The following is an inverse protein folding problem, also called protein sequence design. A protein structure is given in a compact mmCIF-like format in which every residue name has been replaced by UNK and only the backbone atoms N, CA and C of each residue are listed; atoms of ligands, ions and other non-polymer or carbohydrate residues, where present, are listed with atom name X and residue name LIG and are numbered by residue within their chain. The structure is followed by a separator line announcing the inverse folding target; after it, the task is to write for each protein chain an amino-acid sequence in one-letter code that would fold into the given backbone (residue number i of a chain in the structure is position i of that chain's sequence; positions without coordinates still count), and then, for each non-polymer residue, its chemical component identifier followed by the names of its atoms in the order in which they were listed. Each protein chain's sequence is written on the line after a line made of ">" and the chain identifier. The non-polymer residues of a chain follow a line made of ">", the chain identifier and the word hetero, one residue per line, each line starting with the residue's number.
data_IF_582414155150
#
_entry.id   IF_582414155150
#
_cell.length_a   1.000
_cell.length_b   1.000
_cell.length_c   1.000
_cell.angle_alpha   90.00
_cell.angle_beta   90.00
_cell.angle_gamma   90.00
#
_symmetry.space_group_name_H-M   'P 1'
#
loop_
_entity.id
_entity.type
_entity.pdbx_description
1 polymer ?
#
# COMPACT_ATOMS: atom_id res chain seq x y z
N UNK A 1 11.98 20.01 0.26
CA UNK A 1 13.26 20.93 -0.02
C UNK A 1 13.97 22.16 -0.52
N UNK A 2 14.46 22.93 -0.15
CA UNK A 2 15.13 23.51 -1.13
C UNK A 2 17.03 23.52 -0.88
N UNK A 3 17.73 24.15 -2.09
CA UNK A 3 19.17 23.97 -1.73
C UNK A 3 19.78 24.83 -0.73
N UNK A 4 18.77 25.53 0.19
CA UNK A 4 19.21 26.62 1.95
C UNK A 4 18.26 25.81 2.56
N UNK A 5 18.03 24.40 2.80
CA UNK A 5 17.89 23.55 3.69
C UNK A 5 16.27 23.95 4.62
N UNK A 6 15.57 24.58 3.89
CA UNK A 6 14.14 25.26 4.08
C UNK A 6 13.67 23.57 3.45
N UNK A 7 12.82 22.84 4.60
CA UNK A 7 11.63 22.02 4.61
C UNK A 7 10.00 22.33 4.73
N UNK A 8 9.26 21.74 3.75
CA UNK A 8 7.73 21.71 3.91
C UNK A 8 7.39 20.20 3.72
N UNK A 9 6.26 20.08 4.95
CA UNK A 9 5.16 19.05 5.24
C UNK A 9 3.99 19.79 4.83
N UNK A 10 2.72 18.85 4.43
CA UNK A 10 1.47 19.28 4.83
C UNK A 10 0.68 18.04 5.05
N UNK A 11 -0.17 18.01 5.93
CA UNK A 11 -1.64 17.36 6.07
C UNK A 11 -2.54 17.77 5.84
N UNK A 12 -3.52 16.68 5.31
CA UNK A 12 -4.83 17.00 5.25
C UNK A 12 -5.59 16.96 6.70
N UNK A 13 -6.76 17.51 7.24
CA UNK A 13 -7.34 18.11 8.00
C UNK A 13 -8.54 18.82 8.19
N UNK A 14 -9.84 18.32 9.04
CA UNK A 14 -10.39 18.40 9.08
C UNK A 14 -11.04 20.44 8.70
N UNK A 15 -12.27 20.78 8.25
CA UNK A 15 -12.51 22.28 7.83
C UNK A 15 -11.83 23.17 9.02
N UNK A 16 -11.14 24.33 9.17
CA UNK A 16 -10.78 25.66 9.62
C UNK A 16 -11.19 26.85 9.03
N UNK A 17 -11.92 28.04 9.01
CA UNK A 17 -12.44 29.24 8.82
C UNK A 17 -11.09 29.78 8.81
N UNK A 18 -10.17 30.26 7.79
CA UNK A 18 -9.16 31.09 7.89
C UNK A 18 -9.84 32.48 7.45
N UNK A 19 -8.79 33.60 8.63
CA UNK A 19 -9.54 34.77 8.10
C UNK A 19 -8.83 35.14 7.11
N UNK A 20 -9.82 35.54 6.30
CA UNK A 20 -8.97 36.20 4.86
C UNK A 20 -9.20 38.26 4.80
N UNK A 21 -8.28 38.99 4.48
CA UNK A 21 -8.04 40.36 4.66
C UNK A 21 -8.20 40.44 3.57
N UNK A 22 -8.84 41.63 3.47
CA UNK A 22 -9.04 42.66 2.12
C UNK A 22 -7.78 43.02 1.78
N UNK A 23 -7.02 43.41 2.92
CA UNK A 23 -5.66 44.18 2.32
C UNK A 23 -4.66 43.31 1.97
N UNK A 24 -4.75 42.26 1.95
CA UNK A 24 -3.81 40.94 1.53
C UNK A 24 -4.50 40.10 0.52
N UNK A 25 -3.17 39.84 -0.41
CA UNK A 25 -3.89 39.45 -2.21
C UNK A 25 -3.73 38.07 -1.86
N UNK A 26 -4.29 36.87 -2.70
CA UNK A 26 -3.89 36.03 -2.93
C UNK A 26 -2.59 35.68 -3.80
N UNK A 27 -2.26 34.80 -3.49
CA UNK A 27 -0.89 34.21 -4.46
C UNK A 27 -1.41 33.29 -5.30
N UNK A 28 -0.95 33.39 -6.79
CA UNK A 28 -1.46 32.96 -8.01
C UNK A 28 -1.13 31.72 -8.15
N UNK A 29 -0.43 31.15 -6.89
CA UNK A 29 0.64 29.74 -7.48
C UNK A 29 0.38 28.85 -6.15
N UNK A 30 0.95 28.42 -5.62
CA UNK A 30 1.20 27.24 -4.28
C UNK A 30 2.48 28.21 -3.52
N UNK A 31 1.92 29.01 -2.40
CA UNK A 31 2.95 29.70 -1.66
C UNK A 31 4.09 29.31 -1.00
N UNK A 32 4.23 27.73 -0.91
CA UNK A 32 5.27 27.14 -0.59
C UNK A 32 6.42 27.17 -1.62
N UNK A 33 5.96 27.27 -2.67
CA UNK A 33 6.83 27.24 -3.75
C UNK A 33 7.70 28.53 -3.77
N UNK A 34 6.98 29.82 -3.89
CA UNK A 34 7.32 30.85 -3.25
C UNK A 34 8.55 31.03 -2.41
N UNK A 35 8.45 30.21 -1.37
CA UNK A 35 9.23 29.90 -0.20
C UNK A 35 10.58 29.29 -0.56
N UNK A 36 10.24 27.92 -0.89
CA UNK A 36 11.53 27.24 -1.38
C UNK A 36 12.26 28.23 -2.57
N UNK A 37 11.66 29.01 -3.27
CA UNK A 37 13.03 29.78 -4.46
C UNK A 37 13.34 30.76 -3.19
N UNK A 38 12.77 31.63 -2.21
CA UNK A 38 13.20 32.52 -1.89
C UNK A 38 13.72 33.01 -0.45
N UNK A 39 13.30 31.80 0.16
CA UNK A 39 13.78 32.17 1.56
C UNK A 39 14.49 30.86 2.05
N UNK A 40 15.14 30.20 3.23
CA UNK A 40 16.24 30.13 4.11
C UNK A 40 15.56 29.35 5.37
N UNK A 41 15.24 30.29 6.12
CA UNK A 41 14.35 30.01 7.50
C UNK A 41 12.85 29.85 7.50
N UNK A 42 12.29 29.63 8.52
CA UNK A 42 11.09 29.18 9.56
C UNK A 42 10.73 30.79 9.08
N UNK A 43 11.67 31.79 9.61
CA UNK A 43 11.14 33.61 10.18
C UNK A 43 10.66 33.67 8.73
N UNK A 44 11.68 34.25 7.95
CA UNK A 44 11.63 34.53 6.18
C UNK A 44 10.08 33.91 5.75
N UNK A 45 9.82 32.76 6.37
CA UNK A 45 8.59 31.68 5.38
C UNK A 45 7.29 32.15 6.27
N UNK A 46 7.62 32.80 7.21
CA UNK A 46 6.45 33.57 8.40
C UNK A 46 5.74 35.24 7.73
N UNK A 47 7.20 35.67 7.25
CA UNK A 47 7.11 36.96 6.80
C UNK A 47 6.61 37.04 5.11
N UNK A 48 6.66 36.02 4.46
CA UNK A 48 6.01 36.07 3.34
C UNK A 48 4.82 35.40 3.56
N UNK A 49 4.30 34.66 4.02
CA UNK A 49 2.82 34.17 4.53
C UNK A 49 2.28 35.46 5.28
N UNK A 50 2.91 36.17 5.84
CA UNK A 50 2.08 36.82 6.30
C UNK A 50 1.72 38.33 5.37
N UNK A 51 2.21 38.27 4.15
CA UNK A 51 2.26 38.96 2.86
C UNK A 51 0.65 38.31 2.20
N UNK A 52 0.13 37.36 2.20
CA UNK A 52 -0.76 36.67 1.28
C UNK A 52 -1.97 36.22 2.32
N UNK A 53 -3.35 36.12 1.46
CA UNK A 53 -4.55 35.44 2.64
C UNK A 53 -3.67 33.92 2.69
N UNK A 54 -4.31 32.94 3.43
CA UNK A 54 -3.86 31.52 3.86
C UNK A 54 -5.47 30.53 3.54
N UNK A 55 -6.17 30.91 2.81
CA UNK A 55 -7.63 29.97 2.26
C UNK A 55 -7.57 28.49 2.11
N UNK A 56 -6.23 28.81 1.62
CA UNK A 56 -5.61 27.13 1.07
C UNK A 56 -5.46 26.22 1.96
N UNK A 57 -5.24 26.94 3.44
CA UNK A 57 -5.13 26.23 4.73
C UNK A 57 -6.12 25.34 5.48
N UNK A 58 -7.61 25.96 4.70
CA UNK A 58 -9.16 26.22 5.19
C UNK A 58 -9.24 24.12 5.75
N UNK A 59 -9.28 23.50 4.99
CA UNK A 59 -8.73 21.36 4.60
C UNK A 59 -7.31 21.16 4.68
N UNK A 60 -6.43 22.05 5.30
CA UNK A 60 -4.86 21.53 5.64
C UNK A 60 -4.16 22.02 6.87
N UNK A 61 -2.82 21.58 7.03
CA UNK A 61 -2.19 22.41 7.80
C UNK A 61 -0.60 21.71 6.94
N UNK A 62 0.76 23.11 7.21
CA UNK A 62 1.35 23.49 7.01
C UNK A 62 2.57 22.74 8.11
N UNK A 63 3.99 21.78 7.98
CA UNK A 63 4.97 22.08 8.68
C UNK A 63 5.71 22.76 7.87
N UNK A 64 6.64 23.64 8.58
CA UNK A 64 7.91 24.42 7.77
C UNK A 64 8.87 23.86 8.76
N UNK A 65 10.29 23.25 8.38
CA UNK A 65 11.63 23.47 9.22
C UNK A 65 12.58 24.08 8.55
N UNK A 66 13.25 24.63 9.19
CA UNK A 66 14.86 24.75 8.79
C UNK A 66 16.06 23.84 9.51
N UNK A 67 17.41 24.23 8.72
CA UNK A 67 18.40 23.77 9.36
C UNK A 67 19.32 23.53 10.57
N UNK A 68 18.57 25.30 11.20
CA UNK A 68 18.84 26.03 12.02
C UNK A 68 17.85 25.02 13.38
N UNK A 69 17.33 24.15 13.19
CA UNK A 69 16.65 23.20 13.79
C UNK A 69 15.31 24.10 14.64
N UNK A 70 14.79 25.13 13.59
CA UNK A 70 13.50 25.84 13.76
C UNK A 70 12.51 25.33 13.40
N UNK A 71 11.28 24.72 13.75
CA UNK A 71 10.24 24.82 12.93
C UNK A 71 8.69 25.04 13.58
N UNK A 72 7.49 24.95 12.62
CA UNK A 72 6.12 25.97 13.15
C UNK A 72 5.38 24.70 11.74
N UNK A 73 4.05 24.42 12.86
CA UNK A 73 2.87 24.51 12.37
C UNK A 73 1.97 25.38 11.79
N UNK A 74 1.51 25.64 10.93
CA UNK A 74 0.53 26.51 10.51
C UNK A 74 -0.85 26.05 10.17
N UNK A 75 -1.91 26.37 10.93
CA UNK A 75 -3.27 26.17 10.77
C UNK A 75 -3.98 26.97 10.06
N UNK A 76 -3.08 27.92 9.35
CA UNK A 76 -3.90 29.50 8.85
C UNK A 76 -4.09 30.32 10.20
N UNK A 77 -4.53 31.04 10.83
CA UNK A 77 -4.66 31.79 11.81
C UNK A 77 -3.57 31.05 13.03
N UNK A 78 -4.21 29.65 13.55
CA UNK A 78 -3.10 29.52 14.69
C UNK A 78 -1.80 28.95 13.63
N UNK A 79 -0.43 29.31 14.77
CA UNK A 79 0.55 29.24 14.30
C UNK A 79 1.28 28.67 15.87
N UNK A 80 1.74 27.46 15.35
CA UNK A 80 2.91 26.90 16.57
C UNK A 80 4.27 26.69 16.41
N UNK A 81 4.61 27.46 16.71
CA UNK A 81 6.08 27.42 16.77
C UNK A 81 6.80 26.23 17.83
N UNK A 82 8.24 25.48 17.04
CA UNK A 82 7.79 24.35 18.09
C UNK A 82 8.83 25.09 19.21
N UNK A 83 8.75 24.41 20.19
CA UNK A 83 8.87 24.41 21.60
C UNK A 83 9.71 23.90 22.29
N UNK A 84 9.81 22.30 21.49
CA UNK A 84 10.82 21.64 22.45
C UNK A 84 11.69 21.22 21.43
N UNK A 85 12.69 19.96 21.89
CA UNK A 85 13.46 19.40 20.87
C UNK A 85 12.89 18.77 19.53
N UNK A 86 11.94 18.53 19.68
CA UNK A 86 11.21 17.64 18.76
C UNK A 86 9.62 18.74 18.39
N UNK A 87 8.99 18.20 17.05
CA UNK A 87 7.28 18.73 17.00
C UNK A 87 7.22 17.76 16.08
N UNK A 88 5.17 17.16 16.25
CA UNK A 88 4.72 16.66 15.87
C UNK A 88 3.88 17.09 15.03
N UNK A 89 3.73 16.30 13.94
CA UNK A 89 2.38 16.76 12.75
C UNK A 89 1.28 15.69 12.32
N UNK A 90 -0.03 15.59 12.59
CA UNK A 90 -0.78 14.59 12.17
C UNK A 90 -1.74 15.17 11.39
N UNK A 91 -3.11 14.43 11.12
CA UNK A 91 -3.97 14.71 10.52
C UNK A 91 -4.99 15.14 10.98
N UNK A 92 -5.01 15.96 12.15
CA UNK A 92 -5.51 17.00 13.05
C UNK A 92 -4.79 18.08 13.41
N UNK A 93 -6.09 19.20 14.40
CA UNK A 93 -5.66 20.60 14.48
C UNK A 93 -5.13 20.75 15.45
N UNK A 94 -3.77 21.22 16.17
CA UNK A 94 -3.32 21.47 17.30
C UNK A 94 -4.46 22.56 17.89
N UNK A 95 -4.52 23.28 16.92
CA UNK A 95 -5.96 24.49 17.83
C UNK A 95 -7.05 23.96 18.19
N UNK A 96 -7.31 22.78 17.73
CA UNK A 96 -8.87 21.97 17.76
C UNK A 96 -8.94 20.86 18.82
N UNK A 97 -7.84 20.58 19.64
CA UNK A 97 -8.27 19.42 20.44
C UNK A 97 -7.07 19.74 21.39
N UNK A 98 -7.26 18.94 22.74
CA UNK A 98 -6.69 19.04 23.65
C UNK A 98 -5.95 17.53 23.81
N UNK A 99 -4.72 17.16 25.08
CA UNK A 99 -4.15 15.99 25.25
C UNK A 99 -5.52 15.13 25.91
N UNK A 100 -5.48 14.10 25.95
CA UNK A 100 -4.93 13.27 24.72
C UNK A 100 -5.37 12.94 23.76
N UNK A 101 -4.56 13.44 22.77
CA UNK A 101 -4.65 13.55 20.98
C UNK A 101 -5.56 12.22 20.66
N UNK A 102 -6.25 12.73 19.58
CA UNK A 102 -6.73 11.32 18.88
C UNK A 102 -6.28 10.70 17.79
N UNK A 103 -5.08 10.78 17.89
CA UNK A 103 -4.45 10.13 16.48
C UNK A 103 -3.31 9.65 17.23
N UNK A 104 -3.07 7.78 16.74
CA UNK A 104 -2.29 6.87 17.48
C UNK A 104 -0.52 7.31 17.13
N UNK A 105 -0.90 7.73 15.67
CA UNK A 105 0.46 8.04 15.43
C UNK A 105 1.11 9.03 15.82
N UNK A 106 0.32 10.25 15.95
CA UNK A 106 0.90 11.21 16.82
C UNK A 106 1.18 10.70 18.23
N UNK A 107 0.62 10.08 18.92
CA UNK A 107 0.98 9.48 20.15
C UNK A 107 1.99 8.44 20.19
N UNK A 108 2.19 8.00 19.44
CA UNK A 108 3.20 6.63 19.15
C UNK A 108 4.44 7.81 18.95
N UNK A 109 4.35 8.80 17.87
CA UNK A 109 5.32 9.61 17.53
C UNK A 109 6.63 10.16 18.63
N UNK A 110 5.59 10.91 19.57
CA UNK A 110 5.96 11.78 20.83
C UNK A 110 6.55 10.39 21.71
N UNK A 111 5.67 9.52 21.48
CA UNK A 111 6.39 8.15 22.40
C UNK A 111 7.54 8.10 21.84
N UNK A 112 7.82 7.62 21.19
CA UNK A 112 9.29 7.19 20.37
C UNK A 112 10.41 8.31 20.56
N UNK A 113 10.25 10.08 20.69
CA UNK A 113 10.61 11.17 20.87
C UNK A 113 11.36 11.15 22.37
N UNK A 114 10.37 11.21 23.10
CA UNK A 114 10.29 10.85 24.79
C UNK A 114 11.31 9.58 25.44
N UNK A 115 11.44 8.49 24.81
CA UNK A 115 11.95 7.77 24.92
C UNK A 115 13.53 7.50 23.97
N UNK A 116 13.79 8.70 23.27
CA UNK A 116 14.75 8.70 22.75
C UNK A 116 16.59 9.03 23.51
N UNK A 117 17.40 9.20 23.17
CA UNK A 117 18.60 9.96 23.82
C UNK A 117 19.06 10.16 22.42
N UNK A 118 18.98 9.30 21.14
CA UNK A 118 19.60 9.90 20.00
C UNK A 118 18.86 9.86 19.13
N UNK A 119 19.21 11.38 17.82
CA UNK A 119 18.44 11.36 16.74
C UNK A 119 19.38 11.07 15.48
N UNK A 120 19.17 10.46 14.68
CA UNK A 120 19.69 9.52 13.42
C UNK A 120 18.54 9.76 12.07
N UNK A 121 18.97 9.26 11.20
CA UNK A 121 18.02 8.94 9.95
C UNK A 121 17.55 7.79 10.29
N UNK A 122 18.30 6.13 10.99
CA UNK A 122 17.59 5.17 11.23
C UNK A 122 16.20 5.12 12.40
N UNK A 123 16.57 6.58 13.66
CA UNK A 123 15.38 6.41 14.16
C UNK A 123 13.81 7.19 13.71
N UNK A 124 14.05 7.89 12.31
CA UNK A 124 13.23 8.26 12.01
C UNK A 124 12.89 7.29 10.83
N UNK A 125 13.77 6.43 10.20
CA UNK A 125 13.45 5.01 9.02
C UNK A 125 12.40 4.26 10.19
N UNK A 126 13.07 4.19 11.79
CA UNK A 126 11.62 3.49 12.46
C UNK A 126 10.59 3.99 13.10
N UNK A 127 10.66 5.62 13.17
CA UNK A 127 9.44 6.04 13.10
C UNK A 127 8.47 6.10 12.13
N UNK A 128 8.78 6.52 11.11
CA UNK A 128 7.73 6.01 10.19
C UNK A 128 7.52 4.80 9.94
N UNK A 129 8.51 3.64 10.25
CA UNK A 129 8.08 2.24 10.39
C UNK A 129 6.96 2.34 11.95
N UNK A 130 7.16 2.73 12.95
CA UNK A 130 6.00 2.63 13.80
C UNK A 130 4.86 3.44 13.59
N UNK A 131 4.88 4.05 12.80
CA UNK A 131 3.48 4.74 12.25
C UNK A 131 2.92 4.95 10.78
N UNK A 132 3.32 3.79 9.94
CA UNK A 132 2.64 3.55 8.59
C UNK A 132 1.41 3.09 8.41
N UNK A 133 0.42 3.56 7.53
CA UNK A 133 -0.87 3.12 7.66
C UNK A 133 -1.02 1.52 6.54
N UNK A 134 -1.72 1.00 6.61
CA UNK A 134 -1.93 0.33 5.52
C UNK A 134 -3.48 -0.17 5.13
N UNK A 135 -4.08 -0.66 4.43
CA UNK A 135 -5.90 -1.31 4.78
C UNK A 135 -5.86 -0.21 3.72
N UNK A 136 -7.31 1.01 3.62
CA UNK A 136 -7.84 1.27 2.98
C UNK A 136 -7.23 2.32 2.32
N UNK A 137 -6.53 3.49 2.86
CA UNK A 137 -5.42 4.34 2.35
C UNK A 137 -3.87 4.18 3.23
N UNK A 138 -3.03 3.40 2.61
CA UNK A 138 -1.86 2.86 2.79
C UNK A 138 -0.60 4.18 3.14
N UNK A 139 0.35 4.33 3.45
CA UNK A 139 1.35 4.64 3.52
C UNK A 139 1.98 4.56 2.12
N UNK A 140 1.82 5.46 0.94
CA UNK A 140 2.47 5.30 -0.49
C UNK A 140 4.03 5.66 0.00
N UNK A 141 4.83 6.08 0.71
CA UNK A 141 6.15 6.73 0.51
C UNK A 141 6.04 6.98 1.79
N UNK A 142 7.57 7.27 2.31
CA UNK A 142 7.94 7.82 3.89
C UNK A 142 9.14 8.36 3.12
N UNK A 143 9.35 10.02 3.40
CA UNK A 143 10.57 10.33 3.60
C UNK A 143 10.97 11.03 4.44
N UNK A 144 12.83 10.84 4.97
CA UNK A 144 13.15 11.50 5.82
C UNK A 144 14.44 12.27 5.42
N UNK A 145 14.22 14.04 6.02
CA UNK A 145 15.71 14.84 5.27
C UNK A 145 16.42 14.86 6.19
N UNK A 146 17.52 14.81 6.04
CA UNK A 146 18.53 15.39 6.63
C UNK A 146 18.79 16.80 6.34
N UNK A 147 18.57 17.75 7.07
CA UNK A 147 18.56 19.07 6.37
C UNK A 147 19.81 19.69 6.60
N UNK A 148 20.74 19.57 7.72
CA UNK A 148 22.62 20.21 7.68
C UNK A 148 23.21 19.27 6.35
N UNK A 149 23.60 17.95 6.47
CA UNK A 149 23.67 16.96 5.20
C UNK A 149 22.91 17.31 3.99
N UNK A 150 21.68 17.64 3.99
CA UNK A 150 21.23 17.95 2.78
C UNK A 150 20.79 16.71 2.14
N UNK A 151 20.85 15.24 2.50
CA UNK A 151 20.07 14.14 2.46
C UNK A 151 18.81 13.52 2.59
N UNK A 152 18.01 13.26 1.46
CA UNK A 152 16.38 12.65 1.17
C UNK A 152 16.68 11.09 0.99
N UNK A 153 16.27 10.56 2.33
CA UNK A 153 15.95 9.17 2.77
C UNK A 153 14.50 8.37 1.62
N UNK A 154 14.73 8.05 0.95
CA UNK A 154 13.24 7.29 0.28
C UNK A 154 12.50 6.27 0.81
N UNK A 155 11.60 6.31 0.97
CA UNK A 155 11.04 4.55 1.33
C UNK A 155 10.08 4.27 0.50
N UNK A 156 9.43 3.89 -0.08
CA UNK A 156 8.28 3.11 -1.13
C UNK A 156 7.43 2.28 0.00
N UNK A 157 6.34 2.56 -0.31
CA UNK A 157 5.31 2.07 1.14
C UNK A 157 5.75 1.97 1.87
N UNK A 158 5.47 1.25 2.91
CA UNK A 158 6.13 0.39 4.02
C UNK A 158 7.10 -0.93 4.04
N UNK A 159 7.89 -0.53 3.03
CA UNK A 159 8.92 -1.12 3.05
C UNK A 159 10.66 -0.44 3.14
N UNK A 160 10.81 -0.33 4.88
CA UNK A 160 11.37 0.00 5.27
C UNK A 160 13.06 -0.48 5.34
N UNK A 161 13.23 -1.54 4.44
CA UNK A 161 14.03 -2.31 4.32
C UNK A 161 15.18 -1.79 3.09
N UNK A 162 14.70 -1.47 2.20
CA UNK A 162 14.98 -0.17 0.92
C UNK A 162 14.71 1.05 0.95
N UNK A 163 16.08 1.53 0.90
CA UNK A 163 15.73 3.08 0.94
C UNK A 163 17.01 3.62 -0.47
N UNK A 164 16.08 4.45 -0.94
CA UNK A 164 17.00 5.61 -1.80
C UNK A 164 17.18 6.72 -0.94
N UNK A 165 18.78 7.05 -1.22
CA UNK A 165 19.41 7.82 -0.32
C UNK A 165 19.45 9.03 -1.82
N UNK A 166 19.02 10.05 -1.87
CA UNK A 166 19.83 11.49 -2.57
C UNK A 166 20.52 12.57 -2.06
N UNK A 167 21.94 13.05 -2.30
CA UNK A 167 22.53 14.06 -2.38
C UNK A 167 21.54 15.82 -2.74
N UNK A 168 21.32 16.55 -1.91
CA UNK A 168 20.26 17.22 -2.73
C UNK A 168 21.03 18.20 -3.71
N UNK A 169 22.53 18.26 -3.32
CA UNK A 169 23.64 19.24 -4.20
C UNK A 169 23.72 18.18 -5.20
N UNK A 170 23.78 17.03 -5.77
CA UNK A 170 24.48 16.54 -6.55
C UNK A 170 22.89 16.27 -7.17
N UNK A 171 21.34 16.13 -6.68
CA UNK A 171 20.54 16.13 -7.74
C UNK A 171 20.15 17.87 -8.43
N UNK A 172 20.81 18.99 -7.64
CA UNK A 172 20.39 19.96 -8.22
C UNK A 172 21.37 19.90 -9.13
N UNK A 173 22.40 19.73 -9.21
CA UNK A 173 23.45 20.15 -10.42
C UNK A 173 23.17 19.76 -11.91
N UNK A 174 21.87 18.17 -11.56
CA UNK A 174 21.33 17.70 -12.36
C UNK A 174 20.92 18.25 -13.74
N UNK A 175 19.93 19.42 -12.94
CA UNK A 175 19.37 20.28 -13.65
C UNK A 175 17.64 19.57 -13.84
N UNK A 176 16.96 20.19 -14.16
CA UNK A 176 14.82 19.61 -14.00
C UNK A 176 14.97 17.93 -14.49
N UNK A 177 14.32 17.27 -13.28
CA UNK A 177 14.48 15.81 -13.83
C UNK A 177 13.67 15.19 -13.19
N UNK A 178 12.78 14.06 -13.11
CA UNK A 178 11.96 13.50 -11.95
C UNK A 178 11.85 12.15 -11.79
N UNK A 179 11.85 11.40 -11.07
CA UNK A 179 11.90 10.34 -10.59
C UNK A 179 10.83 9.54 -10.76
N UNK A 180 10.43 8.18 -11.40
CA UNK A 180 9.49 7.44 -11.59
C UNK A 180 9.61 6.33 -10.30
N UNK A 181 8.44 5.61 -9.76
CA UNK A 181 8.39 4.52 -9.07
C UNK A 181 9.38 3.68 -9.13
N UNK A 182 9.75 3.41 -10.51
CA UNK A 182 10.49 2.16 -11.00
C UNK A 182 12.01 2.48 -10.09
N UNK A 183 12.44 3.50 -9.39
CA UNK A 183 13.53 3.42 -8.54
C UNK A 183 13.71 2.39 -7.83
N UNK A 184 13.21 1.69 -7.29
CA UNK A 184 12.42 1.01 -5.98
C UNK A 184 12.33 -0.14 -7.43
N UNK A 185 13.50 -1.55 -7.02
CA UNK A 185 12.94 -2.35 -8.11
C UNK A 185 12.14 -3.34 -7.41
N UNK A 186 10.66 -2.68 -7.29
CA UNK A 186 9.44 -3.28 -6.86
C UNK A 186 9.11 -4.65 -7.32
N UNK A 187 9.72 -5.52 -7.31
CA UNK A 187 8.71 -6.97 -7.51
C UNK A 187 7.71 -6.98 -6.96
N UNK A 188 6.56 -6.90 -7.41
CA UNK A 188 4.96 -7.11 -7.25
C UNK A 188 4.90 -8.35 -6.82
N UNK A 189 4.79 -9.36 -6.30
CA UNK A 189 4.20 -10.83 -6.44
C UNK A 189 3.33 -10.76 -7.51
N UNK A 190 2.77 -11.69 -8.46
CA UNK A 190 1.55 -11.64 -9.30
C UNK A 190 0.46 -11.49 -8.29
N UNK A 191 -0.64 -11.40 -8.79
CA UNK A 191 -2.22 -11.38 -8.08
C UNK A 191 -2.21 -12.87 -7.88
N UNK A 192 -2.63 -13.15 -6.67
CA UNK A 192 -3.12 -14.72 -6.52
C UNK A 192 -4.10 -15.15 -7.48
N UNK A 193 -3.89 -16.40 -8.13
CA UNK A 193 -4.51 -16.61 -9.93
C UNK A 193 -6.08 -17.23 -9.43
N UNK A 194 -6.87 -17.15 -10.15
CA UNK A 194 -8.17 -17.74 -9.99
C UNK A 194 -8.29 -18.61 -9.84
N UNK A 195 -9.57 -19.12 -8.96
CA UNK A 195 -9.63 -20.67 -8.62
C UNK A 195 -9.96 -21.48 -9.91
N UNK A 196 -9.26 -22.64 -9.68
CA UNK A 196 -9.12 -23.66 -11.12
C UNK A 196 -10.03 -23.60 -12.01
N UNK A 197 -10.72 -23.61 -12.85
CA UNK A 197 -12.08 -24.14 -13.74
C UNK A 197 -11.53 -25.31 -14.49
N UNK A 198 -12.47 -26.60 -14.06
CA UNK A 198 -12.52 -27.41 -14.43
C UNK A 198 -14.11 -28.72 -13.77
N UNK A 199 -13.72 -30.03 -14.25
CA UNK A 199 -14.80 -30.59 -13.63
C UNK A 199 -14.19 -30.98 -12.01
N UNK A 200 -16.06 -31.20 -11.02
CA UNK A 200 -15.81 -31.31 -9.90
C UNK A 200 -16.09 -32.83 -9.76
N UNK A 201 -16.53 -34.07 -10.62
CA UNK A 201 -16.89 -34.87 -10.62
C UNK A 201 -16.00 -36.13 -11.67
N UNK A 202 -15.21 -36.99 -11.13
CA UNK A 202 -14.10 -37.45 -12.06
C UNK A 202 -14.49 -39.23 -11.82
N UNK A 203 -13.77 -39.71 -13.39
CA UNK A 203 -13.80 -41.62 -13.05
C UNK A 203 -12.10 -41.54 -12.88
N UNK A 204 -11.86 -42.71 -11.54
CA UNK A 204 -10.44 -43.00 -11.56
C UNK A 204 -9.65 -43.39 -12.61
N UNK A 205 -8.02 -42.65 -13.07
CA UNK A 205 -7.31 -42.98 -14.55
C UNK A 205 -7.61 -42.60 -15.24
N UNK A 206 -8.98 -41.48 -15.48
CA UNK A 206 -9.22 -40.18 -16.79
C UNK A 206 -8.05 -38.76 -16.33
N UNK A 207 -7.97 -38.60 -17.31
CA UNK A 207 -6.84 -37.22 -17.70
C UNK A 207 -8.29 -35.96 -17.50
N UNK A 208 -7.77 -35.33 -16.52
CA UNK A 208 -8.53 -34.40 -16.21
C UNK A 208 -7.71 -32.65 -16.50
N UNK A 209 -8.18 -31.96 -17.72
CA UNK A 209 -7.57 -30.73 -17.43
C UNK A 209 -8.62 -29.60 -16.81
N UNK A 210 -7.11 -28.92 -16.12
CA UNK A 210 -7.86 -27.81 -15.40
C UNK A 210 -7.16 -26.28 -15.83
N UNK A 211 -7.77 -25.18 -16.05
CA UNK A 211 -7.53 -23.93 -16.21
C UNK A 211 -7.30 -22.96 -15.27
N UNK A 212 -6.32 -21.98 -15.49
CA UNK A 212 -5.99 -20.94 -14.29
C UNK A 212 -5.83 -19.70 -14.85
N UNK A 213 -5.98 -18.70 -14.93
CA UNK A 213 -5.19 -16.96 -14.95
C UNK A 213 -5.16 -16.11 -13.76
N UNK A 214 -3.54 -15.59 -13.89
CA UNK A 214 -3.24 -14.24 -13.32
C UNK A 214 -2.56 -13.62 -13.94
N UNK A 215 -2.62 -12.32 -13.27
CA UNK A 215 -2.01 -10.78 -13.71
C UNK A 215 -0.85 -10.38 -12.95
N UNK A 216 -0.23 -10.08 -13.39
CA UNK A 216 1.05 -8.90 -12.91
C UNK A 216 0.92 -7.50 -12.99
N UNK A 217 1.26 -6.93 -11.87
CA UNK A 217 0.85 -5.51 -11.92
C UNK A 217 2.35 -4.52 -12.84
N UNK A 218 3.11 -5.23 -12.63
CA UNK A 218 4.86 -4.91 -13.58
C UNK A 218 4.11 -5.10 -15.28
N UNK A 219 3.34 -6.19 -15.71
CA UNK A 219 3.64 -6.84 -16.71
C UNK A 219 4.45 -8.31 -16.97
N UNK A 220 4.96 -8.69 -15.64
CA UNK A 220 5.79 -10.12 -15.99
C UNK A 220 5.23 -11.08 -16.23
N UNK A 221 6.36 -12.02 -16.93
CA UNK A 221 6.05 -13.26 -16.95
C UNK A 221 5.64 -13.88 -15.65
N UNK A 222 4.72 -14.76 -15.89
CA UNK A 222 4.08 -15.86 -15.00
C UNK A 222 4.68 -17.03 -15.28
N UNK A 223 4.62 -17.40 -14.11
CA UNK A 223 4.92 -18.97 -13.60
C UNK A 223 3.86 -19.89 -13.00
N UNK A 224 3.25 -20.89 -13.00
CA UNK A 224 1.96 -21.39 -12.10
C UNK A 224 2.77 -22.79 -11.41
N UNK A 225 1.74 -22.94 -10.11
CA UNK A 225 2.16 -24.21 -9.55
C UNK A 225 0.58 -25.15 -9.38
N UNK A 226 0.58 -26.37 -9.72
CA UNK A 226 -0.99 -26.62 -9.16
C UNK A 226 -0.56 -27.91 -8.40
N UNK A 227 -1.39 -27.54 -7.24
CA UNK A 227 -1.32 -28.73 -6.60
C UNK A 227 -3.02 -29.43 -6.80
N UNK A 228 -2.67 -30.66 -6.96
CA UNK A 228 -4.08 -31.62 -7.11
C UNK A 228 -4.53 -32.03 -5.72
N UNK A 229 -3.55 -31.83 -4.64
CA UNK A 229 -4.74 -32.40 -3.26
C UNK A 229 -4.43 -33.88 -3.39
N UNK A 230 -3.74 -34.74 -3.80
CA UNK A 230 -3.36 -36.04 -3.13
C UNK A 230 -2.18 -36.06 -3.28
N UNK A 231 -0.74 -35.49 -3.10
CA UNK A 231 0.42 -35.02 -2.49
C UNK A 231 0.99 -35.00 -3.90
N UNK A 232 0.79 -34.88 -5.03
CA UNK A 232 1.10 -34.29 -6.51
C UNK A 232 1.40 -33.00 -7.13
N UNK A 233 2.19 -32.62 -7.41
CA UNK A 233 2.25 -31.29 -8.33
C UNK A 233 2.66 -31.18 -9.74
N UNK A 234 2.29 -30.24 -10.10
CA UNK A 234 2.92 -30.11 -11.67
C UNK A 234 4.49 -29.49 -11.72
N UNK A 235 5.05 -28.94 -10.43
CA UNK A 235 5.76 -27.98 -10.50
C UNK A 235 5.30 -26.43 -10.95
N UNK A 236 6.72 -26.09 -11.30
CA UNK A 236 6.26 -24.82 -12.06
C UNK A 236 6.52 -24.85 -13.65
N UNK A 237 4.85 -24.25 -13.85
CA UNK A 237 4.61 -24.39 -15.39
C UNK A 237 4.76 -22.71 -16.02
N UNK A 238 5.38 -22.70 -17.20
CA UNK A 238 5.84 -21.55 -17.77
C UNK A 238 7.23 -21.19 -18.67
N UNK A 239 7.35 -20.07 -19.01
CA UNK A 239 6.85 -18.97 -18.85
C UNK A 239 5.41 -18.65 -19.41
N UNK A 240 4.55 -17.66 -19.21
CA UNK A 240 3.21 -17.51 -19.83
C UNK A 240 3.12 -15.72 -19.71
N UNK A 241 2.72 -15.06 -20.52
CA UNK A 241 2.09 -13.79 -20.66
C UNK A 241 1.27 -13.31 -19.38
N UNK A 242 1.75 -12.50 -18.85
CA UNK A 242 0.48 -11.76 -17.80
C UNK A 242 -1.06 -11.15 -18.14
N UNK A 243 -1.52 -12.17 -17.72
CA UNK A 243 -3.06 -12.74 -17.91
C UNK A 243 -3.85 -13.88 -18.86
N UNK A 244 -2.48 -14.55 -19.30
CA UNK A 244 -2.91 -15.73 -20.65
C UNK A 244 -2.99 -16.44 -19.38
N UNK A 245 -3.76 -17.63 -20.11
CA UNK A 245 -4.77 -18.56 -19.20
C UNK A 245 -3.13 -20.10 -19.51
N UNK A 246 -3.24 -20.19 -18.67
CA UNK A 246 -2.52 -21.62 -18.33
C UNK A 246 -3.04 -22.92 -17.57
N UNK A 247 -3.16 -24.17 -18.48
CA UNK A 247 -3.95 -25.30 -18.50
C UNK A 247 -3.13 -26.46 -18.00
N UNK A 248 -3.19 -27.31 -17.01
CA UNK A 248 -2.15 -28.47 -16.66
C UNK A 248 -3.80 -29.92 -16.48
N UNK A 249 -2.68 -30.71 -16.73
CA UNK A 249 -3.29 -32.09 -16.31
C UNK A 249 -3.36 -33.03 -15.66
N UNK A 250 -4.22 -33.73 -15.28
CA UNK A 250 -4.14 -34.42 -13.75
C UNK A 250 -4.81 -35.96 -14.29
N UNK A 251 -4.66 -36.81 -13.31
CA UNK A 251 -5.10 -38.02 -13.22
C UNK A 251 -5.07 -39.05 -12.07
N UNK A 252 -6.06 -38.68 -11.28
CA UNK A 252 -6.46 -39.28 -10.06
C UNK A 252 -6.52 -40.91 -9.98
N UNK A 253 -5.71 -41.44 -9.17
CA UNK A 253 -5.69 -43.00 -8.99
C UNK A 253 -6.39 -43.74 -8.03
N UNK A 254 -6.65 -42.92 -6.71
CA UNK A 254 -7.30 -43.41 -5.86
C UNK A 254 -8.87 -42.74 -5.77
N UNK A 255 -9.96 -43.15 -4.72
CA UNK A 255 -11.33 -42.28 -4.37
C UNK A 255 -11.00 -42.12 -3.29
N UNK A 256 -11.54 -40.54 -3.44
CA UNK A 256 -11.25 -39.28 -2.45
C UNK A 256 -11.89 -38.22 -3.16
N UNK A 257 -12.03 -37.12 -2.14
CA UNK A 257 -12.19 -36.08 -2.55
C UNK A 257 -11.25 -34.82 -2.23
N UNK A 258 -10.57 -34.35 -3.73
CA UNK A 258 -8.93 -33.69 -3.82
C UNK A 258 -9.48 -32.01 -3.28
N UNK A 259 -8.89 -31.49 -3.28
CA UNK A 259 -8.89 -29.99 -3.46
C UNK A 259 -7.16 -29.11 -4.31
N UNK A 260 -8.08 -28.67 -5.37
CA UNK A 260 -7.18 -28.37 -5.99
C UNK A 260 -7.02 -26.93 -6.24
N UNK A 261 -5.46 -26.71 -6.13
CA UNK A 261 -5.72 -24.95 -5.63
C UNK A 261 -3.95 -24.69 -6.58
N UNK A 262 -3.90 -23.42 -6.85
CA UNK A 262 -2.74 -23.03 -7.64
C UNK A 262 -2.34 -21.50 -7.08
N UNK A 263 -1.02 -21.61 -6.91
CA UNK A 263 -0.48 -20.29 -6.84
C UNK A 263 0.37 -19.54 -8.45
N UNK A 264 0.83 -18.16 -8.56
CA UNK A 264 1.77 -17.86 -9.52
C UNK A 264 3.13 -17.61 -8.62
N UNK A 265 4.20 -17.30 -9.77
CA UNK A 265 5.20 -16.48 -9.44
C UNK A 265 5.80 -15.56 -10.41
N UNK A 266 6.61 -14.78 -10.50
CA UNK A 266 7.29 -13.41 -11.46
C UNK A 266 8.69 -14.52 -11.96
N UNK A 267 9.01 -13.85 -12.72
CA UNK A 267 10.26 -13.87 -13.16
C UNK A 267 11.40 -13.80 -12.36
N UNK A 268 10.68 -12.77 -11.13
CA UNK A 268 11.99 -12.52 -9.76
C UNK A 268 11.94 -13.50 -8.66
N UNK A 269 11.40 -14.92 -8.88
CA UNK A 269 10.83 -15.58 -8.14
C UNK A 269 9.71 -15.21 -7.02
N UNK A 270 9.42 -14.12 -6.96
CA UNK A 270 8.52 -14.30 -6.24
C UNK A 270 7.13 -14.44 -6.32
N UNK A 271 6.49 -15.18 -5.47
CA UNK A 271 5.49 -15.95 -4.94
C UNK A 271 3.88 -15.04 -4.93
N UNK A 272 2.97 -15.47 -4.91
CA UNK A 272 1.63 -15.19 -4.83
C UNK A 272 0.44 -16.15 -4.02
N UNK A 273 0.02 -15.41 -3.61
CA UNK A 273 -0.70 -16.61 -2.29
C UNK A 273 -1.56 -17.61 -3.39
N UNK A 274 -1.80 -18.84 -2.71
CA UNK A 274 -2.89 -19.45 -3.04
C UNK A 274 -4.31 -19.27 -3.75
N UNK A 275 -4.84 -19.62 -4.72
CA UNK A 275 -5.99 -19.28 -4.85
C UNK A 275 -6.87 -19.95 -4.59
N UNK A 276 -8.39 -19.60 -4.29
CA UNK A 276 -9.45 -20.22 -3.71
C UNK A 276 -9.65 -21.80 -4.36
N UNK A 277 -9.56 -22.67 -3.52
CA UNK A 277 -9.34 -24.14 -4.00
C UNK A 277 -10.89 -24.65 -4.63
N UNK A 278 -10.57 -25.45 -5.16
CA UNK A 278 -11.77 -26.19 -6.56
C UNK A 278 -11.57 -27.87 -5.94
N UNK A 279 -12.54 -28.53 -5.79
CA UNK A 279 -12.87 -30.12 -5.00
C UNK A 279 -13.29 -30.68 -6.40
N UNK A 280 -12.68 -31.71 -6.22
CA UNK A 280 -13.02 -32.92 -7.27
C UNK A 280 -13.13 -34.06 -6.43
N UNK A 281 -14.44 -35.03 -7.07
CA UNK A 281 -14.56 -36.19 -6.05
C UNK A 281 -14.46 -37.11 -7.02
N UNK A 282 -13.62 -38.23 -6.97
CA UNK A 282 -13.59 -39.75 -7.67
C UNK A 282 -14.21 -40.79 -6.86
N UNK A 283 -15.74 -40.93 -7.31
CA UNK A 283 -16.23 -41.80 -6.50
C UNK A 283 -16.08 -43.57 -6.77
N UNK A 284 -16.47 -44.03 -5.69
CA UNK A 284 -16.41 -45.75 -5.99
C UNK A 284 -17.43 -45.67 -6.96
N UNK A 285 -17.19 -46.00 -8.35
CA UNK A 285 -17.93 -46.89 -9.42
C UNK A 285 -17.56 -48.51 -9.38
N UNK A 286 -18.85 -49.03 -8.78
CA UNK A 286 -18.88 -50.01 -8.87
C UNK A 286 -20.21 -50.90 -10.39
N UNK A 287 -19.64 -50.95 -11.33
CA UNK A 287 -20.83 -51.47 -12.46
C UNK A 287 -21.55 -52.69 -12.26
N UNK A 288 -22.73 -53.30 -13.04
CA UNK A 288 -23.52 -51.86 -13.47
C UNK A 288 -25.11 -53.27 -12.89
N UNK A 289 -26.16 -51.93 -12.51
CA UNK A 289 -28.08 -52.16 -13.08
C UNK A 289 -28.25 -51.36 -13.84
N UNK A 290 -29.07 -51.40 -14.64
CA UNK A 290 -30.15 -51.29 -14.99
C UNK A 290 -30.17 -49.83 -15.45
N UNK A 291 -30.36 -49.76 -16.76
CA UNK A 291 -30.39 -48.34 -17.55
C UNK A 291 -31.33 -47.34 -16.45
N UNK A 292 -30.93 -46.11 -16.43
CA UNK A 292 -31.95 -44.91 -16.21
C UNK A 292 -32.14 -44.45 -15.10
N UNK A 293 -31.25 -44.68 -14.02
CA UNK A 293 -31.81 -43.74 -12.59
C UNK A 293 -30.35 -42.36 -12.48
N UNK A 294 -29.27 -42.97 -12.92
CA UNK A 294 -28.32 -42.31 -12.82
C UNK A 294 -28.62 -40.78 -13.03
N UNK A 295 -29.13 -40.20 -14.06
CA UNK A 295 -28.97 -38.15 -14.55
C UNK A 295 -30.45 -37.97 -13.81
N UNK A 296 -30.87 -38.79 -12.64
CA UNK A 296 -32.10 -38.34 -12.14
C UNK A 296 -31.55 -37.67 -10.75
N UNK A 297 -30.43 -38.16 -10.01
CA UNK A 297 -29.70 -37.82 -9.00
C UNK A 297 -29.37 -36.46 -8.69
N UNK A 298 -29.01 -36.17 -9.91
CA UNK A 298 -28.17 -34.85 -10.42
C UNK A 298 -29.35 -33.55 -10.42
N UNK A 299 -30.34 -33.70 -10.90
CA UNK A 299 -31.43 -32.54 -11.25
C UNK A 299 -32.10 -32.08 -9.91
N UNK A 300 -31.81 -33.21 -9.01
CA UNK A 300 -32.57 -32.89 -7.42
C UNK A 300 -31.43 -32.38 -6.43
N UNK A 301 -29.91 -32.36 -6.61
CA UNK A 301 -29.19 -31.91 -5.83
C UNK A 301 -29.10 -30.26 -6.44
N UNK A 302 -28.76 -30.04 -7.32
CA UNK A 302 -28.75 -28.94 -8.24
C UNK A 302 -29.70 -27.67 -7.50
N UNK A 303 -31.47 -28.42 -7.39
CA UNK A 303 -32.50 -27.71 -7.22
C UNK A 303 -32.72 -27.53 -5.15
N UNK A 304 -31.91 -28.22 -4.53
CA UNK A 304 -32.05 -27.65 -3.21
C UNK A 304 -30.77 -27.01 -2.61
N UNK A 305 -30.14 -26.32 -3.25
CA UNK A 305 -29.12 -25.30 -2.93
C UNK A 305 -29.90 -23.62 -2.68
N UNK A 306 -31.08 -23.64 -3.25
CA UNK A 306 -32.02 -22.54 -3.18
C UNK A 306 -32.73 -22.01 -1.53
N UNK A 307 -32.87 -22.78 -0.52
CA UNK A 307 -33.25 -22.87 0.62
C UNK A 307 -32.79 -23.10 1.79
N UNK A 308 -32.05 -22.43 2.36
CA UNK A 308 -31.63 -22.42 3.29
C UNK A 308 -30.41 -20.90 3.68
N UNK A 309 -31.14 -19.95 3.52
CA UNK A 309 -30.01 -18.15 4.16
C UNK A 309 -30.97 -17.26 4.06
N UNK A 310 -32.52 -17.69 5.08
CA UNK A 310 -33.07 -16.56 5.40
C UNK A 310 -33.91 -17.30 6.83
N UNK A 311 -33.33 -17.18 7.67
CA UNK A 311 -33.41 -17.12 9.22
C UNK A 311 -32.87 -17.14 9.94
N UNK A 312 -32.15 -15.63 10.07
CA UNK A 312 -31.77 -15.14 11.25
C UNK A 312 -32.48 -13.32 11.20
N UNK A 313 -33.54 -12.93 10.96
CA UNK A 313 -33.86 -12.00 11.71
C UNK A 313 -35.62 -12.08 11.97
N UNK A 314 -35.39 -11.89 13.70
CA UNK A 314 -36.97 -12.25 13.75
C UNK A 314 -36.75 -12.09 15.54
#
# INVERSE_FOLDING_TARGET
>A
MNGQSLFFASAATSFLEVYNSTQKPQYPRYLMYKCLEECSTVAETLEVFNQYNLDFLETMQLMVADANGASVIIEGNPVFLKEDYYQVMTNFRLSQVDPPYPCWRYNTAVSMFENTTTISPDFFTALCDATHQEGAYPTQFSTVYDLQQRFIYLYWQYNYDQVKIFNLSEELQQGYHIYSTSLFNTTHPPIKPAAPRGPRVGIIGKNYTYYTNSTDSNGDQLFYWFDWGDGTNTGWLGPYTSGQECAAIHTWTQKSSYQIKVKAKDKNSTESDWSDPISIIMPCINKPLGTAVLSFLYLLFDRFRLYIDFLLIG
#
